data_IF_055981650542
#
_entry.id   IF_055981650542
#
_cell.length_a   1.000
_cell.length_b   1.000
_cell.length_c   1.000
_cell.angle_alpha   90.00
_cell.angle_beta   90.00
_cell.angle_gamma   90.00
#
_symmetry.space_group_name_H-M   'P 1'
#
loop_
_entity.id
_entity.type
_entity.pdbx_description
1 polymer ?
#
# COMPACT_ATOMS: atom_id res chain seq x y z
N UNK A 1 27.47 5.05 39.75
CA UNK A 1 26.42 5.21 39.87
C UNK A 1 26.05 5.74 37.71
N UNK A 2 26.74 5.09 37.09
CA UNK A 2 26.36 5.31 35.92
C UNK A 2 25.85 4.89 35.16
N UNK A 3 25.50 3.52 35.27
CA UNK A 3 24.87 2.22 34.61
C UNK A 3 23.75 2.63 34.10
N UNK A 4 22.92 2.82 35.71
CA UNK A 4 21.18 3.04 35.95
C UNK A 4 20.98 4.25 35.13
N UNK A 5 20.98 5.65 34.96
CA UNK A 5 21.27 6.35 34.29
C UNK A 5 21.18 5.98 32.37
N UNK A 6 22.14 5.64 31.75
CA UNK A 6 22.55 5.02 30.99
C UNK A 6 21.27 3.89 30.08
N UNK A 7 20.62 2.86 31.05
CA UNK A 7 19.51 1.16 30.99
C UNK A 7 18.25 2.85 30.88
N UNK A 8 17.90 4.04 31.59
CA UNK A 8 17.16 4.72 31.77
C UNK A 8 16.82 5.09 30.39
N UNK A 9 17.70 5.73 29.91
CA UNK A 9 17.71 6.62 28.72
C UNK A 9 17.52 5.41 27.42
N UNK A 10 17.89 4.58 27.53
CA UNK A 10 17.69 3.70 26.73
C UNK A 10 16.44 2.58 26.30
N UNK A 11 16.02 2.78 27.74
CA UNK A 11 14.24 2.06 27.99
C UNK A 11 13.91 3.49 27.20
N UNK A 12 13.49 4.55 27.66
CA UNK A 12 12.67 5.79 26.61
C UNK A 12 12.93 5.61 25.32
N UNK A 13 14.21 5.54 25.02
CA UNK A 13 13.99 5.65 23.68
C UNK A 13 13.78 4.31 22.61
N UNK A 14 13.59 3.04 23.41
CA UNK A 14 13.09 2.26 22.60
C UNK A 14 11.00 2.24 22.96
N UNK A 15 10.45 2.69 23.64
CA UNK A 15 9.38 3.12 24.31
C UNK A 15 8.63 4.37 23.02
N UNK A 16 9.55 4.65 22.80
CA UNK A 16 9.26 6.38 21.97
C UNK A 16 9.02 5.49 20.85
N UNK A 17 10.18 4.69 20.52
CA UNK A 17 10.18 4.06 18.66
C UNK A 17 8.76 2.88 19.08
N UNK A 18 8.45 2.39 20.13
CA UNK A 18 7.02 1.30 20.03
C UNK A 18 6.07 2.04 19.96
N UNK A 19 5.66 3.05 20.84
CA UNK A 19 4.39 4.17 21.02
C UNK A 19 4.35 4.90 19.70
N UNK A 20 5.66 5.40 18.83
CA UNK A 20 5.50 5.81 17.27
C UNK A 20 4.98 4.91 16.66
N UNK A 21 5.24 3.91 16.44
CA UNK A 21 4.79 2.59 15.36
C UNK A 21 3.55 1.70 16.05
N UNK A 22 3.10 1.93 17.52
CA UNK A 22 1.60 1.46 17.19
C UNK A 22 0.74 2.76 16.93
N UNK A 23 1.19 3.93 17.39
CA UNK A 23 0.18 5.11 16.71
C UNK A 23 0.00 4.88 15.27
N UNK A 24 1.28 4.64 14.37
CA UNK A 24 1.02 4.40 12.77
C UNK A 24 0.14 3.54 12.59
N UNK A 25 0.32 2.34 13.36
CA UNK A 25 -0.52 1.16 12.63
C UNK A 25 -1.47 1.17 12.91
N UNK A 26 -2.09 2.17 14.10
CA UNK A 26 -3.85 2.42 14.40
C UNK A 26 -4.20 3.34 13.25
N UNK A 27 -3.01 4.63 12.83
CA UNK A 27 -3.34 5.12 11.94
C UNK A 27 -3.97 4.53 10.47
N UNK A 28 -3.25 3.64 10.22
CA UNK A 28 -2.98 2.47 8.99
C UNK A 28 -4.60 1.54 9.09
N UNK A 29 -4.36 1.28 10.18
CA UNK A 29 -6.26 0.32 10.65
C UNK A 29 -7.26 1.21 10.33
N UNK A 30 -7.31 2.55 10.86
CA UNK A 30 -8.01 3.78 10.51
C UNK A 30 -8.23 3.73 8.81
N UNK A 31 -7.25 4.29 8.37
CA UNK A 31 -7.28 4.36 6.78
C UNK A 31 -7.99 3.39 6.00
N UNK A 32 -7.66 2.19 6.47
CA UNK A 32 -7.74 0.88 5.88
C UNK A 32 -9.08 0.59 6.19
N UNK A 33 -10.17 1.11 7.30
CA UNK A 33 -11.27 0.86 7.61
C UNK A 33 -12.27 2.04 6.63
N UNK A 34 -11.81 3.28 6.59
CA UNK A 34 -12.38 4.07 5.96
C UNK A 34 -12.43 3.78 3.81
N UNK A 35 -11.07 3.16 3.81
CA UNK A 35 -10.92 2.25 2.47
C UNK A 35 -12.04 1.44 1.90
N UNK A 36 -12.89 0.63 3.22
CA UNK A 36 -13.73 -0.67 3.00
C UNK A 36 -15.25 0.38 2.79
N UNK A 37 -14.89 1.45 3.45
CA UNK A 37 -16.46 1.93 3.82
C UNK A 37 -16.60 2.99 1.93
N UNK A 38 -15.64 3.76 1.24
CA UNK A 38 -15.57 4.23 -0.24
C UNK A 38 -16.13 2.66 -0.90
N UNK A 39 -15.65 1.40 -0.75
CA UNK A 39 -16.01 0.30 -1.24
C UNK A 39 -17.26 0.19 -1.69
N UNK A 40 -17.41 0.13 -0.05
CA UNK A 40 -19.33 -0.25 0.12
C UNK A 40 -19.97 0.73 -0.40
N UNK A 41 -19.70 1.91 -0.09
CA UNK A 41 -20.75 3.08 -0.77
C UNK A 41 -20.57 3.20 -2.27
N UNK A 42 -19.31 2.48 -3.24
CA UNK A 42 -19.60 2.54 -4.58
C UNK A 42 -20.49 1.23 -4.74
N UNK A 43 -20.02 -0.28 -4.08
CA UNK A 43 -21.27 -0.88 -4.17
C UNK A 43 -22.87 -0.44 -4.11
N UNK A 44 -22.69 0.05 -3.02
CA UNK A 44 -24.53 0.22 -2.63
C UNK A 44 -25.24 1.06 -3.95
N UNK A 45 -24.10 2.36 -4.77
CA UNK A 45 -24.54 2.87 -6.13
C UNK A 45 -24.50 1.82 -7.36
N UNK A 46 -24.00 0.75 -7.19
CA UNK A 46 -24.28 -0.29 -8.19
C UNK A 46 -22.52 -0.26 -9.18
N UNK A 47 -21.38 0.10 -8.52
CA UNK A 47 -20.62 0.07 -9.32
C UNK A 47 -19.98 -1.15 -9.07
N UNK A 48 -18.94 -2.13 -9.97
CA UNK A 48 -18.52 -3.06 -9.78
C UNK A 48 -16.85 -2.82 -8.82
N UNK A 49 -16.97 -3.31 -8.00
CA UNK A 49 -15.87 -2.99 -6.70
C UNK A 49 -14.26 -3.64 -7.36
N UNK A 50 -14.37 -4.94 -7.99
CA UNK A 50 -13.40 -5.50 -8.12
C UNK A 50 -13.02 -4.38 -9.60
N UNK A 51 -13.54 -4.13 -10.71
CA UNK A 51 -12.87 -2.94 -11.86
C UNK A 51 -12.32 -1.88 -10.75
N UNK A 52 -12.95 -1.49 -9.94
CA UNK A 52 -12.35 -0.30 -9.37
C UNK A 52 -11.37 -0.47 -8.81
N UNK A 53 -10.91 -1.50 -8.41
CA UNK A 53 -9.72 -2.02 -7.59
C UNK A 53 -8.65 -2.27 -8.39
N UNK A 54 -9.32 -2.76 -9.63
CA UNK A 54 -8.32 -2.70 -10.83
C UNK A 54 -7.65 -1.58 -11.39
N UNK A 55 -8.57 -0.33 -11.44
CA UNK A 55 -8.24 0.34 -11.79
C UNK A 55 -7.43 1.09 -10.82
N UNK A 56 -7.12 1.45 -9.74
CA UNK A 56 -6.42 2.03 -8.34
C UNK A 56 -5.27 1.38 -8.49
N UNK A 57 -4.79 0.29 -8.81
CA UNK A 57 -4.17 -0.52 -9.14
C UNK A 57 -3.11 -0.29 -10.53
N UNK A 58 -4.02 0.05 -11.63
CA UNK A 58 -3.12 0.40 -12.86
C UNK A 58 -2.84 1.83 -12.66
N UNK A 59 -3.82 2.43 -11.78
CA UNK A 59 -2.85 4.14 -11.81
C UNK A 59 -1.98 4.31 -10.65
N UNK A 60 -1.93 3.33 -9.94
CA UNK A 60 -0.28 3.41 -9.29
C UNK A 60 1.11 2.98 -9.76
N UNK A 61 1.01 1.88 -10.57
CA UNK A 61 1.91 1.56 -11.78
C UNK A 61 2.13 2.72 -12.04
N UNK A 62 3.98 2.82 -12.16
CA UNK A 62 4.70 4.26 -12.46
C UNK A 62 4.55 4.04 -14.37
N UNK A 63 4.66 5.04 -15.01
CA UNK A 63 4.66 5.39 -16.38
C UNK A 63 6.26 4.12 -17.06
N UNK A 64 7.11 3.78 -16.10
CA UNK A 64 8.20 3.52 -16.64
C UNK A 64 7.86 1.55 -16.91
N UNK A 65 7.06 1.02 -15.57
CA UNK A 65 6.71 -0.21 -15.50
C UNK A 65 6.24 -0.35 -16.19
N UNK A 66 4.79 0.59 -16.45
CA UNK A 66 4.48 0.53 -17.80
C UNK A 66 4.68 -0.10 -18.89
N UNK A 67 5.42 0.97 -19.40
CA UNK A 67 6.33 1.00 -20.77
C UNK A 67 6.58 -0.54 -20.90
N UNK A 68 7.64 -1.11 -19.86
CA UNK A 68 8.35 -2.13 -19.92
C UNK A 68 7.74 -3.69 -19.98
N UNK A 69 6.63 -3.27 -19.59
CA UNK A 69 5.36 -4.72 -19.28
C UNK A 69 4.92 -4.48 -20.92
N UNK A 70 4.70 -3.64 -21.33
CA UNK A 70 3.84 -3.15 -22.65
C UNK A 70 5.09 -3.76 -23.59
N UNK A 71 6.15 -3.03 -23.71
CA UNK A 71 7.09 -3.58 -24.86
C UNK A 71 7.65 -5.48 -24.46
N UNK A 72 7.22 -5.58 -23.65
CA UNK A 72 7.55 -7.56 -23.51
C UNK A 72 6.47 -7.97 -24.08
N UNK A 73 5.10 -7.54 -23.65
CA UNK A 73 4.00 -7.87 -24.30
C UNK A 73 3.77 -7.65 -25.58
N UNK A 74 4.13 -6.99 -26.43
CA UNK A 74 4.27 -6.94 -27.48
C UNK A 74 5.27 -8.14 -28.60
N UNK A 75 6.81 -8.25 -27.70
CA UNK A 75 7.43 -8.83 -28.21
C UNK A 75 6.65 -10.17 -28.33
N UNK A 76 5.77 -10.96 -27.26
CA UNK A 76 4.84 -11.85 -27.11
C UNK A 76 4.25 -12.26 -27.93
N UNK A 77 3.48 -11.22 -28.28
CA UNK A 77 2.15 -10.98 -29.46
C UNK A 77 2.63 -11.31 -31.08
N UNK A 78 3.79 -10.69 -30.82
CA UNK A 78 4.55 -10.44 -32.17
C UNK A 78 4.95 -12.54 -32.64
N UNK A 79 5.58 -12.64 -31.22
CA UNK A 79 5.65 -14.21 -31.23
C UNK A 79 5.01 -15.38 -31.42
N UNK A 80 3.85 -14.93 -31.13
CA UNK A 80 2.64 -15.66 -31.43
C UNK A 80 2.12 -15.20 -32.22
N UNK A 81 1.98 -14.66 -33.05
CA UNK A 81 1.31 -13.80 -34.19
C UNK A 81 -0.22 -13.76 -34.31
N UNK A 82 -0.08 -12.96 -32.79
CA UNK A 82 -1.37 -12.36 -32.62
C UNK A 82 -1.05 -10.62 -32.58
N UNK A 83 -1.23 -10.07 -33.22
CA UNK A 83 -0.93 -8.64 -34.08
C UNK A 83 -2.60 -8.43 -34.80
#
# INVERSE_FOLDING_TARGET
MSTDSSYDVTADELRQFVERYEHLEAEKKDITDQQKEVMAEAKGRGYDVKVLRKIIALRKRKPDDIAEEEAILDLYKAALGME
#
